data_IF_636328149933
#
_entry.id   IF_636328149933
#
_cell.length_a   1.000
_cell.length_b   1.000
_cell.length_c   1.000
_cell.angle_alpha   90.00
_cell.angle_beta   90.00
_cell.angle_gamma   90.00
#
_symmetry.space_group_name_H-M   'P 1'
#
loop_
_entity.id
_entity.type
_entity.pdbx_description
1 polymer ?
#
# COMPACT_ATOMS: atom_id res chain seq x y z
N UNK A 1 22.06 13.05 -10.16
CA UNK A 1 21.09 13.02 -8.72
C UNK A 1 20.55 11.70 -8.59
N UNK A 2 21.06 10.97 -7.99
CA UNK A 2 20.49 10.03 -7.39
C UNK A 2 18.98 9.21 -7.02
N UNK A 3 18.35 8.79 -7.65
CA UNK A 3 16.50 8.77 -7.22
C UNK A 3 16.59 7.21 -6.25
N UNK A 4 16.79 7.16 -4.92
CA UNK A 4 16.92 6.26 -4.31
C UNK A 4 15.44 6.23 -3.72
N UNK A 5 14.99 5.04 -4.24
CA UNK A 5 13.41 5.25 -3.12
C UNK A 5 13.67 4.50 -1.66
N UNK A 6 13.13 5.32 -0.84
CA UNK A 6 13.13 4.87 0.81
C UNK A 6 11.77 3.68 0.75
N UNK A 7 11.95 2.98 1.68
CA UNK A 7 10.91 2.26 1.89
C UNK A 7 9.61 3.46 2.22
N UNK A 8 9.45 4.39 2.63
CA UNK A 8 8.82 5.53 3.13
C UNK A 8 7.85 5.94 1.22
N UNK A 9 8.91 5.85 0.17
CA UNK A 9 8.39 6.82 -1.01
C UNK A 9 7.24 5.33 -1.84
N UNK A 10 8.14 4.13 -1.53
CA UNK A 10 7.32 2.85 -1.62
C UNK A 10 6.21 2.97 -1.43
N UNK A 11 6.09 3.09 0.11
CA UNK A 11 4.82 3.18 1.53
C UNK A 11 3.74 4.02 0.58
N UNK A 12 4.30 5.01 0.10
CA UNK A 12 3.33 6.03 -0.50
C UNK A 12 2.96 5.97 -1.84
N UNK A 13 3.52 5.17 -2.18
CA UNK A 13 3.01 4.93 -3.82
C UNK A 13 2.36 3.93 -3.71
N UNK A 14 2.32 2.92 -2.72
CA UNK A 14 1.31 1.83 -2.69
C UNK A 14 0.17 2.41 -1.81
N UNK A 15 -0.15 3.25 -1.05
CA UNK A 15 -0.54 3.55 -0.48
C UNK A 15 -2.01 4.32 -1.23
N UNK A 16 -1.10 5.23 -2.36
CA UNK A 16 -1.82 6.00 -3.10
C UNK A 16 -2.51 4.87 -4.12
N UNK A 17 -2.04 3.46 -4.43
CA UNK A 17 -2.70 2.61 -5.36
C UNK A 17 -3.67 2.53 -4.87
N UNK A 18 -3.69 1.71 -3.43
CA UNK A 18 -4.70 1.01 -3.00
C UNK A 18 -5.75 2.09 -2.92
N UNK A 19 -6.08 3.11 -2.48
CA UNK A 19 -6.83 4.14 -2.53
C UNK A 19 -7.28 4.10 -3.84
N UNK A 20 -6.88 4.63 -4.97
CA UNK A 20 -7.71 4.09 -6.08
C UNK A 20 -8.26 3.12 -6.43
N UNK A 21 -6.96 1.82 -5.59
CA UNK A 21 -8.17 0.62 -6.21
C UNK A 21 -9.36 0.45 -5.66
N UNK A 22 -9.18 0.93 -4.05
CA UNK A 22 -10.66 1.17 -3.62
C UNK A 22 -11.97 1.73 -3.82
N UNK A 23 -11.24 3.27 -4.84
CA UNK A 23 -12.47 3.55 -5.45
C UNK A 23 -12.93 3.15 -6.56
N UNK A 24 -12.17 2.35 -7.14
CA UNK A 24 -12.76 1.49 -8.19
C UNK A 24 -13.45 0.37 -7.91
N UNK A 25 -12.94 -0.60 -6.97
CA UNK A 25 -13.47 -2.05 -6.13
C UNK A 25 -13.60 -1.93 -5.32
N UNK A 26 -14.77 -1.16 -4.58
CA UNK A 26 -15.42 -0.86 -3.09
C UNK A 26 -15.46 -2.59 -2.31
N UNK A 27 -15.88 -3.11 -2.94
CA UNK A 27 -15.98 -4.53 -2.41
C UNK A 27 -14.96 -5.62 -2.08
N UNK A 28 -13.68 -5.03 -3.21
CA UNK A 28 -12.47 -6.24 -2.46
C UNK A 28 -11.77 -5.46 -1.28
N UNK A 29 -11.49 -6.65 -0.22
CA UNK A 29 -11.16 -6.42 1.07
C UNK A 29 -9.72 -5.72 0.70
N UNK A 30 -9.89 -5.24 2.06
CA UNK A 30 -8.21 -4.03 2.00
C UNK A 30 -7.16 -5.25 2.27
N UNK A 31 -7.09 -5.90 2.87
CA UNK A 31 -6.24 -7.45 2.73
C UNK A 31 -5.81 -7.85 1.48
N UNK A 32 -6.79 -7.90 0.44
CA UNK A 32 -6.68 -8.36 -0.73
C UNK A 32 -5.74 -7.48 -1.79
N UNK A 33 -6.05 -5.98 -1.32
CA UNK A 33 -5.28 -4.80 -2.09
C UNK A 33 -3.83 -5.01 -1.29
N UNK A 34 -3.62 -5.26 -0.40
CA UNK A 34 -2.52 -4.75 0.47
C UNK A 34 -1.60 -6.11 -0.32
N UNK A 35 -2.12 -7.00 -0.21
CA UNK A 35 -1.43 -7.86 -0.81
C UNK A 35 -0.84 -7.77 -2.55
N UNK A 36 -1.95 -7.29 -3.19
CA UNK A 36 -1.68 -6.81 -5.00
C UNK A 36 -0.60 -5.82 -4.71
N UNK A 37 -0.70 -4.62 -3.68
CA UNK A 37 0.61 -4.07 -3.56
C UNK A 37 1.72 -4.01 -3.48
N UNK A 38 1.73 -5.10 -2.65
CA UNK A 38 3.01 -5.89 -2.09
C UNK A 38 4.09 -6.29 -3.45
N UNK A 39 2.63 -7.25 -4.17
CA UNK A 39 3.26 -7.79 -5.50
C UNK A 39 3.92 -6.91 -6.90
N UNK A 40 2.75 -5.76 -6.33
CA UNK A 40 3.01 -4.71 -7.45
C UNK A 40 4.36 -4.26 -7.49
N UNK A 41 4.66 -3.51 -6.20
CA UNK A 41 5.55 -2.64 -5.74
C UNK A 41 7.21 -3.43 -5.00
N UNK A 42 6.89 -4.82 -5.08
CA UNK A 42 8.00 -5.71 -4.61
C UNK A 42 8.15 -5.26 -3.02
N UNK A 43 7.40 -5.26 -2.33
CA UNK A 43 7.35 -5.03 -0.61
C UNK A 43 7.68 -6.24 0.26
N UNK A 44 8.27 -5.39 1.05
CA UNK A 44 8.03 -6.46 1.93
C UNK A 44 7.61 -6.64 3.19
N UNK A 45 7.65 -7.52 4.18
CA UNK A 45 6.73 -7.86 5.16
C UNK A 45 6.50 -6.38 5.80
N UNK A 46 8.09 -6.01 6.38
CA UNK A 46 7.79 -4.87 6.90
C UNK A 46 6.92 -3.85 6.30
N UNK A 47 6.77 -3.32 5.00
CA UNK A 47 6.27 -2.90 4.27
C UNK A 47 5.01 -3.05 4.55
N UNK A 48 4.61 -4.08 4.04
CA UNK A 48 3.25 -4.71 4.31
C UNK A 48 2.67 -4.34 5.51
N UNK A 49 3.01 -4.68 6.60
CA UNK A 49 2.79 -4.36 7.82
C UNK A 49 2.89 -2.81 8.01
N UNK A 50 3.51 -2.13 7.48
CA UNK A 50 3.08 -0.83 7.66
C UNK A 50 2.14 -0.41 7.54
N UNK A 51 1.91 -1.03 5.73
CA UNK A 51 0.17 -0.54 4.98
C UNK A 51 -1.11 -1.10 6.26
N UNK A 52 -0.67 -1.88 6.00
CA UNK A 52 -1.85 -2.86 6.89
C UNK A 52 -2.03 -1.68 8.10
N UNK A 53 -1.13 -1.04 8.90
CA UNK A 53 -1.04 -0.23 10.17
C UNK A 53 -1.54 1.19 9.76
N UNK A 54 -1.34 1.55 8.90
CA UNK A 54 -1.72 2.98 8.13
C UNK A 54 -2.88 2.84 7.64
N UNK A 55 -3.62 1.75 6.68
CA UNK A 55 -4.77 2.27 6.45
C UNK A 55 -5.86 1.72 7.14
N UNK A 56 -5.22 0.81 8.32
CA UNK A 56 -6.84 0.55 9.31
C UNK A 56 -6.30 1.78 10.11
N UNK A 57 -5.95 2.61 10.39
CA UNK A 57 -5.82 4.19 11.16
C UNK A 57 -6.61 4.73 10.65
N UNK A 58 -6.68 4.80 9.14
CA UNK A 58 -7.56 5.83 8.30
C UNK A 58 -8.84 5.74 8.03
N UNK A 59 -9.12 4.28 8.47
CA UNK A 59 -10.60 3.88 8.28
C UNK A 59 -11.51 4.31 9.56
N UNK A 60 -10.28 4.20 10.89
CA UNK A 60 -11.41 5.27 11.86
C UNK A 60 -12.08 5.82 11.33
#
# INVERSE_FOLDING_TARGET
MTTVMTHSELAKKAVAWISQARQDNPEKPLSKLVEEAAMRFNLGPRDVEFLERFLAEQER
#
